data_IF_051930867570
#
_entry.id   IF_051930867570
#
_cell.length_a   1.000
_cell.length_b   1.000
_cell.length_c   1.000
_cell.angle_alpha   90.00
_cell.angle_beta   90.00
_cell.angle_gamma   90.00
#
_symmetry.space_group_name_H-M   'P 1'
#
loop_
_entity.id
_entity.type
_entity.pdbx_description
1 polymer ?
#
# COMPACT_ATOMS: atom_id res chain seq x y z
N UNK A 1 -19.12 -22.98 29.09
CA UNK A 1 -18.43 -23.09 28.23
C UNK A 1 -16.81 -22.60 28.28
N UNK A 2 -16.04 -23.49 28.16
CA UNK A 2 -14.49 -22.57 28.42
C UNK A 2 -14.00 -22.40 26.86
N UNK A 3 -14.37 -21.20 26.98
CA UNK A 3 -13.48 -20.07 25.72
C UNK A 3 -12.38 -20.62 25.39
N UNK A 4 -11.76 -21.65 24.78
CA UNK A 4 -10.83 -21.67 24.38
C UNK A 4 -10.94 -20.89 22.76
N UNK A 5 -10.17 -19.63 23.09
CA UNK A 5 -9.76 -18.88 21.91
C UNK A 5 -8.59 -20.11 21.18
N UNK A 6 -8.91 -20.58 20.67
CA UNK A 6 -7.39 -20.90 19.56
C UNK A 6 -7.24 -19.63 18.24
N UNK A 7 -5.64 -19.97 19.25
CA UNK A 7 -5.16 -18.85 18.51
C UNK A 7 -4.65 -19.32 17.23
N UNK A 8 -5.18 -18.27 16.54
CA UNK A 8 -5.34 -18.73 15.17
C UNK A 8 -3.83 -19.33 14.50
N UNK A 9 -3.11 -20.72 14.84
CA UNK A 9 -2.02 -20.87 14.65
C UNK A 9 -1.49 -20.85 13.39
N UNK A 10 -2.39 -20.88 11.96
CA UNK A 10 -2.32 -20.63 10.95
C UNK A 10 -3.11 -20.01 9.60
N UNK A 11 -2.56 -19.42 8.62
CA UNK A 11 -3.03 -19.26 7.74
C UNK A 11 -3.20 -20.13 6.62
N UNK A 12 -3.90 -21.29 6.91
CA UNK A 12 -3.80 -22.69 5.67
C UNK A 12 -3.04 -23.49 5.92
N UNK A 13 -3.40 -24.83 5.34
CA UNK A 13 -2.87 -26.35 5.84
C UNK A 13 -1.48 -26.17 5.37
N UNK A 14 -1.09 -25.39 4.12
CA UNK A 14 0.30 -25.32 3.32
C UNK A 14 1.76 -24.90 4.81
N UNK A 15 1.24 -23.80 5.19
CA UNK A 15 2.48 -23.37 6.33
C UNK A 15 2.48 -23.60 7.42
N UNK A 16 2.50 -25.16 7.53
CA UNK A 16 2.72 -26.39 8.20
C UNK A 16 4.48 -26.22 8.16
N UNK A 17 5.07 -25.48 9.45
CA UNK A 17 6.70 -24.98 9.70
C UNK A 17 6.85 -24.99 10.77
N UNK A 18 8.49 -24.91 11.52
CA UNK A 18 8.76 -24.14 12.66
C UNK A 18 8.79 -22.89 12.25
N UNK A 19 8.74 -21.56 13.54
CA UNK A 19 9.78 -20.65 12.48
C UNK A 19 11.15 -20.65 13.55
N UNK A 20 11.94 -19.94 12.64
CA UNK A 20 12.99 -19.68 13.19
C UNK A 20 13.18 -18.25 13.37
N UNK A 21 13.91 -18.06 14.83
CA UNK A 21 13.93 -16.47 15.23
C UNK A 21 15.20 -16.24 15.65
N UNK A 22 15.80 -15.42 15.05
CA UNK A 22 17.64 -14.74 15.21
C UNK A 22 18.09 -13.55 15.35
N UNK A 23 18.27 -13.44 16.61
CA UNK A 23 18.40 -11.92 16.90
C UNK A 23 19.57 -11.66 18.30
N UNK A 24 20.07 -10.59 18.68
CA UNK A 24 20.39 -9.55 17.61
C UNK A 24 21.57 -9.77 16.26
N UNK A 25 20.72 -9.71 15.06
CA UNK A 25 21.70 -9.03 13.95
C UNK A 25 22.14 -8.32 13.62
N UNK A 26 23.05 -7.93 13.53
CA UNK A 26 24.29 -6.15 13.74
C UNK A 26 23.71 -5.90 12.20
N UNK A 27 23.34 -4.70 11.95
CA UNK A 27 23.74 -4.36 10.58
C UNK A 27 24.46 -3.24 9.98
N UNK A 28 25.33 -2.87 9.23
CA UNK A 28 25.73 -1.65 8.68
C UNK A 28 24.86 -0.68 8.53
N UNK A 29 25.89 0.56 9.56
CA UNK A 29 25.00 1.53 10.28
C UNK A 29 26.30 2.65 10.64
N UNK A 30 27.05 3.26 9.22
CA UNK A 30 28.05 3.64 9.20
C UNK A 30 27.45 4.80 10.00
N UNK A 31 26.72 5.92 9.81
CA UNK A 31 26.45 7.02 10.03
C UNK A 31 25.25 7.55 11.37
N UNK A 32 24.96 6.04 12.02
CA UNK A 32 23.97 5.89 13.25
C UNK A 32 25.40 5.92 14.92
N UNK A 33 24.35 7.09 15.56
CA UNK A 33 25.20 6.96 16.84
C UNK A 33 25.36 5.74 17.40
N UNK A 34 24.18 4.73 17.07
CA UNK A 34 24.29 3.35 17.86
C UNK A 34 24.43 2.32 16.63
N UNK A 35 24.38 1.02 16.24
CA UNK A 35 24.50 0.28 16.03
C UNK A 35 23.09 -0.41 15.91
N UNK A 36 22.84 -0.80 14.25
CA UNK A 36 21.47 -1.13 13.81
C UNK A 36 21.12 -2.85 13.88
N UNK A 37 20.62 -2.77 14.99
CA UNK A 37 20.18 -4.66 15.38
C UNK A 37 18.77 -4.85 15.20
N UNK A 38 18.85 -5.82 14.70
CA UNK A 38 18.03 -6.33 13.98
C UNK A 38 17.34 -7.82 14.48
N UNK A 39 15.86 -8.00 14.37
CA UNK A 39 15.43 -9.23 14.56
C UNK A 39 14.95 -9.75 13.27
N UNK A 40 15.36 -11.31 12.96
CA UNK A 40 14.85 -12.00 11.75
C UNK A 40 13.50 -12.90 12.76
N UNK A 41 12.57 -13.23 12.25
CA UNK A 41 11.48 -13.99 12.65
C UNK A 41 11.04 -14.45 10.58
N UNK A 42 10.85 -15.92 10.94
CA UNK A 42 10.62 -16.56 9.57
C UNK A 42 10.26 -17.79 9.71
N UNK A 43 9.46 -17.97 8.88
CA UNK A 43 9.09 -19.79 8.79
C UNK A 43 10.02 -20.86 7.81
N UNK A 44 10.57 -21.98 8.29
CA UNK A 44 11.17 -22.33 7.72
C UNK A 44 10.51 -23.41 6.53
N UNK A 45 10.38 -22.75 5.74
CA UNK A 45 9.45 -23.46 4.04
C UNK A 45 10.51 -23.13 3.39
N UNK A 46 9.99 -23.66 1.98
CA UNK A 46 10.60 -23.90 0.58
C UNK A 46 9.78 -23.02 -0.29
N UNK A 47 9.17 -22.46 0.15
CA UNK A 47 8.56 -21.33 -0.03
C UNK A 47 9.67 -20.64 0.10
N UNK A 48 9.36 -18.94 -1.16
CA UNK A 48 9.93 -17.78 -1.00
C UNK A 48 9.47 -16.68 -0.36
N UNK A 49 9.53 -16.64 0.63
CA UNK A 49 8.44 -15.80 1.69
C UNK A 49 8.87 -13.84 1.75
N UNK A 50 7.75 -13.24 1.18
CA UNK A 50 7.78 -11.87 0.95
C UNK A 50 8.43 -11.70 2.21
N UNK A 51 9.05 -10.14 1.97
CA UNK A 51 9.61 -9.89 3.63
C UNK A 51 8.69 -8.66 4.26
N UNK A 52 8.87 -8.17 5.12
CA UNK A 52 7.89 -7.12 5.98
C UNK A 52 8.78 -6.40 7.11
N UNK A 53 9.23 -5.53 7.05
CA UNK A 53 10.08 -4.61 7.70
C UNK A 53 8.68 -4.26 8.92
N UNK A 54 9.44 -4.70 10.03
CA UNK A 54 8.38 -3.99 11.23
C UNK A 54 8.56 -3.12 12.23
N UNK A 55 8.05 -1.95 12.09
CA UNK A 55 8.79 -0.62 12.86
C UNK A 55 7.78 -0.41 14.12
N UNK A 56 8.61 -0.59 15.45
CA UNK A 56 8.31 -0.35 16.56
C UNK A 56 7.50 0.98 17.00
N UNK A 57 6.50 1.32 17.90
CA UNK A 57 6.57 2.21 18.53
C UNK A 57 7.38 3.06 19.03
N UNK A 58 6.64 4.53 20.24
CA UNK A 58 7.63 4.76 20.36
C UNK A 58 6.53 5.08 22.09
N UNK A 59 7.42 5.09 23.33
CA UNK A 59 7.28 4.59 24.46
C UNK A 59 8.02 4.42 25.87
N UNK A 60 8.05 4.40 26.78
CA UNK A 60 8.63 4.22 28.45
C UNK A 60 8.82 3.19 28.39
N UNK A 61 8.22 2.06 27.83
CA UNK A 61 8.75 0.53 27.95
C UNK A 61 10.26 0.24 27.61
N UNK A 62 11.51 -0.38 28.19
CA UNK A 62 12.77 -0.42 28.14
C UNK A 62 13.10 -1.14 26.42
N UNK A 63 11.74 -2.49 26.28
CA UNK A 63 12.72 -3.42 25.58
C UNK A 63 10.99 -3.75 24.61
N UNK A 64 9.95 -2.79 24.67
CA UNK A 64 8.83 -3.13 24.02
C UNK A 64 8.83 -2.31 22.57
N UNK A 65 9.96 -0.82 22.60
CA UNK A 65 9.93 -0.40 21.68
C UNK A 65 11.28 -0.32 20.95
N UNK A 66 11.53 -1.80 20.48
CA UNK A 66 12.94 -2.44 20.30
C UNK A 66 12.40 -3.72 19.39
N UNK A 67 13.55 -4.11 18.62
CA UNK A 67 13.37 -5.51 18.11
C UNK A 67 12.99 -6.86 18.89
N UNK A 68 12.75 -6.98 20.56
CA UNK A 68 12.29 -7.19 21.35
C UNK A 68 10.79 -7.24 21.26
N UNK A 69 10.05 -6.07 20.81
CA UNK A 69 8.72 -6.08 21.19
C UNK A 69 7.99 -6.14 19.68
N UNK A 70 6.24 -6.35 19.97
CA UNK A 70 5.64 -6.57 18.93
C UNK A 70 5.64 -8.07 18.29
N UNK A 71 5.99 -9.21 19.72
CA UNK A 71 6.17 -10.83 19.91
C UNK A 71 5.06 -10.81 18.86
N UNK A 72 3.79 -10.97 19.51
CA UNK A 72 2.27 -11.50 18.84
C UNK A 72 2.15 -11.09 17.32
N UNK A 73 2.49 -10.16 17.25
CA UNK A 73 2.41 -9.15 15.09
C UNK A 73 3.63 -10.48 14.74
N UNK A 74 4.81 -10.23 14.94
CA UNK A 74 6.01 -10.50 14.79
C UNK A 74 5.43 -12.29 14.04
N UNK A 75 5.58 -12.71 15.11
CA UNK A 75 5.11 -14.51 14.95
C UNK A 75 4.08 -15.01 13.96
N UNK A 76 2.60 -13.90 14.14
CA UNK A 76 2.00 -14.36 13.34
C UNK A 76 1.96 -14.02 11.82
N UNK A 77 2.74 -12.86 11.70
CA UNK A 77 3.23 -12.37 10.74
C UNK A 77 4.37 -13.60 9.64
N UNK A 78 5.08 -14.57 10.74
CA UNK A 78 5.92 -15.52 10.21
C UNK A 78 5.25 -16.28 9.93
N UNK A 79 4.08 -17.04 10.88
CA UNK A 79 3.64 -18.29 10.67
C UNK A 79 2.47 -17.99 9.38
N UNK A 80 2.20 -16.75 8.59
CA UNK A 80 1.40 -16.21 8.06
C UNK A 80 1.73 -16.71 6.22
N UNK A 81 3.07 -16.55 6.07
CA UNK A 81 4.17 -17.04 5.29
C UNK A 81 5.47 -15.72 5.27
N UNK A 82 5.73 -15.22 5.84
CA UNK A 82 6.27 -13.97 5.55
C UNK A 82 8.02 -13.81 6.43
N UNK A 83 8.72 -13.46 5.63
CA UNK A 83 10.32 -13.58 6.54
C UNK A 83 9.75 -11.56 7.26
N UNK A 84 9.77 -11.43 8.26
CA UNK A 84 9.56 -9.94 9.56
C UNK A 84 10.77 -10.24 9.83
N UNK A 85 11.39 -8.58 9.80
CA UNK A 85 12.59 -8.08 10.14
C UNK A 85 11.95 -6.55 10.93
N UNK A 86 12.52 -6.78 12.39
CA UNK A 86 12.32 -5.86 13.32
C UNK A 86 13.83 -5.15 13.89
N UNK A 87 13.64 -3.39 13.27
CA UNK A 87 14.87 -3.18 13.95
C UNK A 87 14.42 -2.61 14.67
N UNK A 88 15.77 -2.03 15.74
CA UNK A 88 15.89 -0.82 16.51
C UNK A 88 16.09 0.52 16.49
N UNK A 89 15.31 0.99 16.47
CA UNK A 89 15.58 2.56 16.52
C UNK A 89 15.99 3.33 17.11
N UNK A 90 16.64 3.97 16.92
CA UNK A 90 17.64 4.86 17.92
C UNK A 90 16.83 5.57 19.44
N UNK A 91 15.21 6.08 19.09
CA UNK A 91 14.83 6.02 19.98
C UNK A 91 13.83 4.60 20.89
N UNK A 92 14.83 4.01 20.73
CA UNK A 92 14.75 3.12 21.81
C UNK A 92 15.38 3.42 22.97
N UNK A 93 14.27 2.66 23.97
CA UNK A 93 14.93 3.25 25.38
C UNK A 93 15.79 2.28 26.27
N UNK A 94 16.72 1.39 25.27
CA UNK A 94 17.63 0.67 25.48
C UNK A 94 19.10 1.21 25.17
N UNK A 95 18.68 2.28 24.01
CA UNK A 95 19.75 2.98 23.53
C UNK A 95 20.29 4.32 24.40
N UNK A 96 18.85 4.13 25.32
CA UNK A 96 19.84 5.79 25.94
C UNK A 96 19.77 7.04 25.33
N UNK A 97 19.39 7.48 24.08
CA UNK A 97 19.67 8.36 23.19
C UNK A 97 18.15 9.31 23.15
N UNK A 98 17.31 9.02 23.62
CA UNK A 98 16.02 10.10 23.77
C UNK A 98 16.14 11.47 24.23
N UNK A 99 17.55 11.66 25.10
CA UNK A 99 17.60 13.00 25.52
C UNK A 99 19.13 13.26 25.25
N UNK A 100 19.58 12.75 24.23
CA UNK A 100 20.76 13.01 23.30
C UNK A 100 20.42 14.98 22.79
N UNK A 101 21.67 15.62 22.73
CA UNK A 101 20.93 16.96 22.21
C UNK A 101 21.42 16.87 20.76
N UNK A 102 20.41 16.38 20.18
CA UNK A 102 20.36 15.90 18.75
C UNK A 102 19.07 16.47 18.24
N UNK A 103 19.10 17.28 16.52
CA UNK A 103 17.83 17.31 16.11
C UNK A 103 17.14 16.65 16.23
N UNK A 104 17.25 15.46 15.64
CA UNK A 104 16.66 14.10 15.44
C UNK A 104 15.68 13.65 17.04
N UNK A 105 16.10 14.20 17.88
CA UNK A 105 15.94 14.05 19.28
C UNK A 105 13.96 14.29 19.74
N UNK A 106 13.43 13.85 20.73
CA UNK A 106 13.39 12.35 20.95
C UNK A 106 12.79 11.08 20.36
N UNK A 107 12.01 11.63 19.05
CA UNK A 107 11.41 10.15 17.74
C UNK A 107 12.72 9.86 17.63
N UNK A 108 13.85 10.70 16.80
CA UNK A 108 14.65 10.14 15.80
C UNK A 108 13.94 9.82 14.48
N UNK A 109 12.76 10.58 13.98
CA UNK A 109 11.97 10.28 12.66
C UNK A 109 12.59 10.04 11.36
N UNK A 110 13.59 10.42 10.78
CA UNK A 110 14.19 10.62 9.74
C UNK A 110 15.31 9.45 9.75
N UNK A 111 15.85 9.27 10.89
CA UNK A 111 16.86 7.90 11.36
C UNK A 111 15.82 6.82 11.27
N UNK A 112 14.29 6.57 11.93
CA UNK A 112 13.59 5.58 11.74
C UNK A 112 13.29 5.18 10.31
N UNK A 113 12.63 6.39 9.12
CA UNK A 113 12.45 5.61 8.14
C UNK A 113 14.40 5.08 7.12
N UNK A 114 15.22 6.06 7.55
CA UNK A 114 16.12 5.52 7.15
C UNK A 114 16.95 4.41 7.60
N UNK A 115 16.36 3.72 8.84
CA UNK A 115 16.67 2.26 9.13
C UNK A 115 16.04 1.25 8.43
N UNK A 116 14.89 1.55 7.96
CA UNK A 116 13.86 0.71 6.86
C UNK A 116 14.81 0.57 5.79
N UNK A 117 15.07 1.67 5.23
CA UNK A 117 15.60 1.67 4.03
C UNK A 117 17.23 0.90 4.12
N UNK A 118 17.68 0.82 5.00
CA UNK A 118 19.15 0.44 5.90
C UNK A 118 19.36 -0.81 5.64
N UNK A 119 17.72 -1.44 6.43
CA UNK A 119 17.49 -3.16 6.36
C UNK A 119 17.47 -3.70 5.16
N UNK A 120 16.65 -3.19 4.21
CA UNK A 120 16.52 -3.34 3.00
C UNK A 120 18.09 -3.40 2.24
N UNK A 121 18.27 -2.39 2.23
CA UNK A 121 19.92 -2.59 1.45
C UNK A 121 21.17 -3.45 1.87
N UNK A 122 21.32 -4.33 3.33
CA UNK A 122 21.67 -4.52 3.94
C UNK A 122 21.14 -6.30 4.17
N UNK A 123 20.55 -6.36 3.41
CA UNK A 123 19.59 -8.20 3.50
C UNK A 123 20.49 -9.19 3.32
N UNK A 124 22.08 -8.75 2.70
CA UNK A 124 22.67 -9.94 2.55
C UNK A 124 23.58 -9.86 3.89
N UNK A 125 23.85 -9.09 4.82
CA UNK A 125 24.03 -10.14 6.00
C UNK A 125 23.15 -11.17 6.35
N UNK A 126 22.19 -11.56 6.24
CA UNK A 126 21.37 -12.47 7.04
C UNK A 126 22.17 -13.76 6.06
N UNK A 127 22.21 -13.96 4.70
CA UNK A 127 23.16 -15.31 4.34
C UNK A 127 24.33 -15.67 4.92
N UNK A 128 25.17 -15.11 6.31
CA UNK A 128 25.99 -15.33 6.81
C UNK A 128 25.59 -16.03 8.13
N UNK A 129 24.63 -15.30 8.47
CA UNK A 129 23.66 -15.73 10.08
C UNK A 129 22.76 -17.05 9.49
N UNK A 130 21.63 -16.43 9.09
CA UNK A 130 20.81 -17.91 8.45
C UNK A 130 20.73 -17.97 6.77
N UNK A 131 22.01 -18.63 5.98
CA UNK A 131 22.23 -18.99 5.25
C UNK A 131 20.52 -19.57 4.45
N UNK A 132 20.24 -20.88 4.65
CA UNK A 132 19.01 -21.17 3.63
C UNK A 132 17.74 -20.85 4.18
N UNK A 133 18.05 -19.66 5.49
CA UNK A 133 16.33 -18.76 5.24
C UNK A 133 16.71 -17.45 4.69
N UNK A 134 17.69 -17.20 4.66
CA UNK A 134 18.07 -15.38 3.82
C UNK A 134 18.43 -16.02 1.75
N UNK A 135 18.46 -17.28 1.89
CA UNK A 135 18.17 -17.27 0.49
C UNK A 135 17.10 -17.71 -0.34
N UNK A 136 16.17 -17.89 0.61
CA UNK A 136 14.88 -18.39 0.41
C UNK A 136 13.98 -16.94 0.18
N UNK A 137 14.38 -15.63 0.89
CA UNK A 137 13.55 -14.79 0.58
C UNK A 137 13.11 -13.80 0.00
N UNK A 138 12.16 -13.17 -0.39
CA UNK A 138 11.46 -13.01 -2.11
C UNK A 138 12.01 -11.39 -1.62
N UNK A 139 13.00 -11.01 -2.15
CA UNK A 139 13.62 -9.45 -2.02
C UNK A 139 12.48 -8.69 -3.39
N UNK A 140 11.69 -9.26 -4.21
CA UNK A 140 10.80 -8.70 -4.97
C UNK A 140 9.52 -8.31 -4.44
N UNK A 141 9.06 -8.58 -3.15
CA UNK A 141 7.93 -8.45 -2.41
C UNK A 141 7.87 -7.96 -1.04
N UNK A 142 8.11 -6.98 -0.98
CA UNK A 142 8.30 -6.13 0.38
C UNK A 142 7.71 -5.03 1.15
N UNK A 143 6.61 -5.25 2.13
CA UNK A 143 5.87 -4.21 2.74
C UNK A 143 6.36 -3.98 4.21
N UNK A 144 5.99 -2.74 4.65
CA UNK A 144 6.51 -1.89 5.75
C UNK A 144 5.15 -1.95 6.82
N UNK A 145 5.23 -2.48 7.84
CA UNK A 145 4.23 -2.30 9.46
C UNK A 145 4.89 -1.50 10.35
N UNK A 146 4.13 -0.76 11.02
CA UNK A 146 4.58 0.04 12.10
C UNK A 146 3.29 0.39 12.84
N UNK A 147 3.32 0.55 13.90
CA UNK A 147 2.69 1.28 15.12
C UNK A 147 2.77 2.50 15.67
N UNK A 148 2.11 3.36 16.06
CA UNK A 148 2.33 4.84 16.61
C UNK A 148 3.49 5.38 15.99
N UNK A 149 4.62 5.77 16.54
CA UNK A 149 5.78 6.55 15.70
C UNK A 149 6.47 5.39 14.47
N UNK A 150 6.33 4.16 14.95
CA UNK A 150 6.67 2.86 13.85
C UNK A 150 5.58 3.15 12.67
N UNK A 151 3.88 3.88 12.84
CA UNK A 151 2.82 3.74 12.07
C UNK A 151 3.13 5.17 10.62
N UNK A 152 3.88 6.02 11.90
CA UNK A 152 4.16 6.96 11.54
C UNK A 152 5.54 6.85 10.24
N UNK A 153 6.17 5.92 11.07
CA UNK A 153 8.04 5.66 10.02
C UNK A 153 7.25 4.91 8.77
N UNK A 154 6.20 4.10 9.38
CA UNK A 154 5.34 3.41 7.76
C UNK A 154 5.30 4.28 6.58
N UNK A 155 4.25 4.95 7.31
CA UNK A 155 3.92 6.41 6.40
C UNK A 155 5.00 7.03 5.53
N UNK A 156 5.67 7.48 6.20
CA UNK A 156 7.01 8.10 5.49
C UNK A 156 7.54 7.15 4.61
N UNK A 157 7.83 6.04 4.40
CA UNK A 157 8.61 4.92 4.08
C UNK A 157 7.26 4.65 2.80
N UNK A 158 6.13 4.89 2.88
CA UNK A 158 4.68 4.98 1.39
C UNK A 158 4.56 5.71 1.04
N UNK A 159 5.24 6.86 1.12
CA UNK A 159 5.68 8.07 0.52
C UNK A 159 4.70 9.49 1.26
N UNK A 160 4.22 9.29 2.66
CA UNK A 160 4.40 10.89 3.37
C UNK A 160 5.02 11.57 3.73
N UNK A 161 4.67 12.73 3.37
CA UNK A 161 5.81 14.05 3.15
C UNK A 161 6.02 15.32 4.31
N UNK A 162 6.31 14.88 5.98
CA UNK A 162 6.18 15.33 6.60
C UNK A 162 7.22 16.38 6.51
N UNK A 163 6.92 17.67 7.45
CA UNK A 163 8.06 18.82 7.07
C UNK A 163 9.03 18.18 8.44
N UNK A 164 10.11 18.87 7.70
CA UNK A 164 11.36 18.60 8.62
C UNK A 164 11.16 20.33 9.61
N UNK A 165 11.27 20.62 11.12
CA UNK A 165 11.06 21.31 12.08
C UNK A 165 12.61 22.18 11.74
N UNK A 166 13.53 21.88 11.13
CA UNK A 166 15.01 22.50 11.39
C UNK A 166 15.36 23.60 9.80
N UNK A 167 14.75 22.72 8.68
CA UNK A 167 14.84 23.24 7.87
C UNK A 167 13.46 23.62 7.06
N UNK A 168 12.76 23.49 7.52
CA UNK A 168 11.17 24.00 6.85
C UNK A 168 10.66 22.72 5.33
N UNK A 169 11.50 21.82 5.12
CA UNK A 169 11.24 21.69 3.30
C UNK A 169 10.53 20.03 4.12
N UNK A 170 9.51 19.87 2.77
CA UNK A 170 9.37 18.69 3.07
C UNK A 170 10.21 17.31 3.06
N UNK A 171 10.02 16.09 3.58
CA UNK A 171 11.40 15.30 3.84
C UNK A 171 10.46 13.85 2.69
N UNK A 172 11.01 13.63 1.99
CA UNK A 172 10.79 12.33 1.50
C UNK A 172 11.55 11.26 2.08
N UNK A 173 10.98 10.34 2.26
CA UNK A 173 11.54 9.04 3.05
C UNK A 173 11.17 7.59 1.62
N UNK A 174 10.35 8.00 1.21
CA UNK A 174 10.07 6.80 -0.18
C UNK A 174 10.80 5.89 -0.16
N UNK A 175 10.49 4.67 0.33
CA UNK A 175 11.51 3.50 -0.46
C UNK A 175 10.43 2.81 -1.76
N UNK A 176 11.11 2.87 -2.86
CA UNK A 176 10.35 2.42 -3.91
C UNK A 176 10.42 0.94 -4.02
N UNK A 177 10.83 0.06 -3.28
CA UNK A 177 10.87 -1.20 -2.68
C UNK A 177 9.58 -1.97 -2.58
N UNK A 178 9.09 -0.93 -1.41
CA UNK A 178 8.59 -1.38 -0.34
C UNK A 178 7.13 -1.16 -1.25
N UNK A 179 6.17 -1.97 -1.70
CA UNK A 179 5.07 -2.11 -2.64
C UNK A 179 3.76 -1.77 -2.07
N UNK A 180 3.78 -2.33 -0.28
CA UNK A 180 2.20 -1.93 0.40
C UNK A 180 2.63 -2.16 1.98
N UNK A 181 1.71 -1.87 2.45
CA UNK A 181 1.75 -1.47 3.87
C UNK A 181 0.71 -1.35 5.13
N UNK A 182 0.98 -1.75 6.42
CA UNK A 182 0.32 -1.53 7.11
C UNK A 182 0.55 -0.58 8.19
N UNK A 183 -0.34 0.44 8.68
CA UNK A 183 -0.21 1.83 9.54
C UNK A 183 -1.08 1.23 10.68
N UNK A 184 -0.47 1.15 11.89
CA UNK A 184 -1.53 1.00 12.82
C UNK A 184 -1.75 2.04 14.39
N UNK A 185 -2.65 2.75 14.06
CA UNK A 185 -3.00 3.62 15.55
C UNK A 185 -1.67 4.82 15.36
N UNK A 186 -1.95 4.98 14.43
CA UNK A 186 -0.37 6.04 13.60
C UNK A 186 -0.78 7.80 14.20
N UNK A 187 0.04 8.36 14.18
CA UNK A 187 0.11 9.71 14.20
C UNK A 187 -0.39 10.47 12.90
N UNK A 188 -1.71 11.31 12.79
CA UNK A 188 -2.02 12.22 11.94
C UNK A 188 -1.72 13.24 11.32
N UNK A 189 -2.57 14.12 10.56
CA UNK A 189 -1.83 15.14 10.24
C UNK A 189 -1.61 16.27 11.52
N UNK A 190 -0.54 17.32 11.04
CA UNK A 190 -0.54 17.88 11.95
C UNK A 190 -1.29 19.57 12.05
N UNK A 191 -0.56 20.57 12.28
CA UNK A 191 -1.62 21.87 12.17
C UNK A 191 -2.32 21.82 13.29
N UNK A 192 -4.13 22.12 12.68
CA UNK A 192 -4.88 22.37 13.57
C UNK A 192 -5.51 21.15 13.97
N UNK A 193 -4.76 20.26 13.58
CA UNK A 193 -5.23 18.53 14.73
C UNK A 193 -4.14 18.29 15.72
N UNK A 194 -3.29 19.18 15.58
CA UNK A 194 -2.21 18.82 17.05
C UNK A 194 -2.54 19.73 17.81
N UNK A 195 -2.52 18.85 19.30
CA UNK A 195 -2.74 19.39 20.47
C UNK A 195 -1.35 20.79 20.40
N UNK A 196 -1.61 21.84 21.01
CA UNK A 196 -0.52 22.81 21.12
C UNK A 196 0.78 22.77 22.14
N UNK A 197 0.31 21.82 23.19
CA UNK A 197 1.28 21.18 23.90
C UNK A 197 2.56 20.44 22.94
N UNK A 198 2.10 19.26 22.43
CA UNK A 198 2.26 18.81 21.78
C UNK A 198 3.34 18.72 20.28
N UNK A 199 2.77 20.23 19.77
CA UNK A 199 3.34 20.83 18.73
C UNK A 199 4.87 21.74 19.12
N UNK A 200 4.85 21.95 20.61
CA UNK A 200 6.00 22.91 21.21
C UNK A 200 6.76 21.33 21.43
N UNK A 201 6.65 20.52 21.81
CA UNK A 201 7.56 19.34 22.14
C UNK A 201 8.04 18.28 21.04
N UNK A 202 6.75 18.31 20.31
CA UNK A 202 7.04 17.11 19.25
C UNK A 202 6.84 17.86 17.92
N UNK A 203 7.90 18.86 17.47
CA UNK A 203 7.43 19.98 16.66
C UNK A 203 7.88 19.18 14.94
N UNK A 204 8.27 17.89 14.83
CA UNK A 204 8.23 16.93 14.14
C UNK A 204 6.81 16.35 13.56
N UNK A 205 5.66 16.47 14.39
CA UNK A 205 4.34 16.13 13.81
C UNK A 205 3.31 16.99 13.71
N UNK A 206 3.91 18.24 13.44
CA UNK A 206 3.49 19.81 12.82
C UNK A 206 2.99 19.59 11.73
N UNK A 207 3.32 19.11 10.84
CA UNK A 207 2.80 18.90 8.94
C UNK A 207 3.34 17.76 8.40
N UNK A 208 2.45 17.02 8.90
CA UNK A 208 2.82 15.41 7.79
C UNK A 208 1.66 15.23 6.49
N UNK A 209 2.37 15.49 5.22
CA UNK A 209 1.39 15.60 4.25
C UNK A 209 1.32 14.11 3.78
N UNK A 210 0.03 13.45 3.47
CA UNK A 210 -0.26 12.13 3.36
C UNK A 210 -0.46 11.96 1.56
N UNK A 211 -1.24 13.41 0.78
CA UNK A 211 -0.95 13.43 -0.55
C UNK A 211 -0.12 12.29 -1.75
N UNK A 212 1.01 12.23 -1.72
CA UNK A 212 1.69 11.76 -2.04
C UNK A 212 2.33 9.94 -1.33
N UNK A 213 1.04 9.22 -0.86
CA UNK A 213 1.21 8.00 0.06
C UNK A 213 0.59 7.07 -1.21
N UNK A 214 0.94 6.85 -2.36
CA UNK A 214 0.51 6.20 -3.17
C UNK A 214 0.06 4.60 -3.07
N UNK A 215 1.39 4.02 -2.23
CA UNK A 215 1.70 2.40 -2.24
C UNK A 215 -0.29 1.61 -1.49
N UNK A 216 -0.81 0.75 -1.87
CA UNK A 216 -1.90 0.16 -1.30
C UNK A 216 -1.59 0.36 0.26
N UNK A 217 -2.36 0.47 1.65
CA UNK A 217 -2.03 0.44 2.47
C UNK A 217 -3.46 0.09 3.20
N UNK A 218 -3.30 -0.89 4.62
CA UNK A 218 -4.03 -0.83 5.37
C UNK A 218 -4.23 0.08 6.94
N UNK A 219 -4.63 1.17 7.04
CA UNK A 219 -4.38 2.22 8.18
C UNK A 219 -5.77 1.06 9.46
N UNK A 220 -5.07 1.05 10.40
CA UNK A 220 -5.81 0.50 11.45
C UNK A 220 -5.88 1.27 12.65
N UNK A 221 -7.24 1.87 12.76
CA UNK A 221 -7.51 2.83 14.07
C UNK A 221 -8.95 2.00 15.14
N UNK A 222 -8.21 2.19 15.81
CA UNK A 222 -9.15 2.45 17.29
C UNK A 222 -10.08 3.61 17.58
N UNK A 223 -11.60 3.14 17.26
CA UNK A 223 -12.31 4.05 17.95
C UNK A 223 -12.68 4.86 19.76
N UNK A 224 -11.91 4.61 20.22
CA UNK A 224 -10.98 5.08 21.70
C UNK A 224 -9.76 5.28 21.74
N UNK A 225 -8.85 5.33 20.77
CA UNK A 225 -7.36 5.91 20.45
C UNK A 225 -7.63 7.67 20.52
N UNK A 226 -8.18 8.31 21.48
CA UNK A 226 -8.36 9.50 21.44
C UNK A 226 -7.01 10.28 21.27
N UNK A 227 -5.79 9.67 22.48
CA UNK A 227 -4.71 10.81 22.32
C UNK A 227 -4.40 11.99 22.29
N UNK A 228 -5.41 12.24 23.50
CA UNK A 228 -5.62 14.00 23.86
C UNK A 228 -4.60 14.22 24.31
N UNK A 229 -3.58 13.85 24.67
CA UNK A 229 -2.35 14.37 24.78
C UNK A 229 -1.10 14.81 23.44
N UNK A 230 -1.69 14.35 22.45
CA UNK A 230 -1.04 14.78 20.98
C UNK A 230 -2.02 15.07 20.09
N UNK A 231 -3.29 15.16 20.06
CA UNK A 231 -4.17 16.26 19.12
C UNK A 231 -5.39 16.62 19.77
N UNK A 232 -6.36 17.45 19.37
CA UNK A 232 -7.45 17.65 19.43
C UNK A 232 -8.61 17.31 18.61
N UNK A 233 -8.47 16.56 17.73
CA UNK A 233 -9.79 15.61 17.19
C UNK A 233 -10.08 14.32 17.33
N UNK A 234 -9.40 14.13 18.06
CA UNK A 234 -9.87 12.63 19.24
C UNK A 234 -9.51 11.29 18.05
N UNK A 235 -9.98 10.12 18.26
CA UNK A 235 -9.92 8.99 17.88
C UNK A 235 -9.70 9.31 16.31
N UNK A 236 -10.08 10.28 15.26
CA UNK A 236 -10.19 10.25 14.04
C UNK A 236 -9.15 10.48 12.89
N UNK A 237 -8.16 10.72 14.47
CA UNK A 237 -6.46 11.84 13.69
C UNK A 237 -6.00 10.03 13.31
N UNK A 238 -6.27 9.45 14.37
CA UNK A 238 -5.53 7.99 13.16
C UNK A 238 -6.25 7.35 12.45
N UNK A 239 -7.36 8.24 11.33
CA UNK A 239 -7.72 7.91 10.09
C UNK A 239 -7.01 8.56 9.35
N UNK A 240 -6.59 9.55 9.76
CA UNK A 240 -5.68 10.88 8.64
C UNK A 240 -5.33 9.90 7.52
N UNK A 241 -3.99 8.98 7.59
CA UNK A 241 -3.51 8.46 6.37
C UNK A 241 -4.36 7.76 5.30
N UNK A 242 -5.83 7.43 5.70
CA UNK A 242 -6.71 6.75 4.60
C UNK A 242 -7.37 7.79 4.47
N UNK A 243 -7.86 8.73 4.90
CA UNK A 243 -8.64 10.25 4.32
C UNK A 243 -7.88 11.16 3.08
N UNK A 244 -6.79 11.44 3.93
CA UNK A 244 -5.53 12.61 2.76
C UNK A 244 -5.08 12.05 2.02
N UNK A 245 -4.74 10.14 1.88
CA UNK A 245 -4.04 9.78 1.02
C UNK A 245 -4.78 9.37 -0.22
N UNK A 246 -4.14 9.26 -1.01
CA UNK A 246 -4.61 8.92 -2.78
C UNK A 246 -4.92 7.16 -2.80
N UNK A 247 -5.95 6.75 -2.95
CA UNK A 247 -6.09 5.36 -3.15
C UNK A 247 -4.97 4.56 -3.86
N UNK A 248 -5.71 3.30 -3.83
CA UNK A 248 -6.22 2.32 -2.64
C UNK A 248 -5.56 2.43 -1.00
N UNK A 249 -7.00 3.06 -0.84
CA UNK A 249 -6.48 2.92 1.04
C UNK A 249 -7.66 1.79 1.63
N UNK A 250 -7.25 1.42 2.28
CA UNK A 250 -8.34 0.49 3.51
C UNK A 250 -7.80 0.88 5.18
N UNK A 251 -9.01 0.66 5.73
CA UNK A 251 -9.31 1.26 6.81
C UNK A 251 -10.13 0.11 7.28
N UNK A 252 -9.29 -0.21 8.50
CA UNK A 252 -10.30 -1.24 9.63
C UNK A 252 -10.13 -0.12 10.71
N UNK A 253 -11.48 0.13 10.76
CA UNK A 253 -12.10 0.83 12.13
C UNK A 253 -12.84 -0.33 12.96
N UNK A 254 -11.65 -0.02 14.42
CA UNK A 254 -11.79 -0.86 15.48
C UNK A 254 -13.08 -0.62 16.84
N UNK A 255 -14.03 -0.97 16.74
CA UNK A 255 -15.03 -0.32 17.80
C UNK A 255 -14.68 -1.27 19.10
N UNK A 256 -14.50 0.06 20.18
CA UNK A 256 -14.10 -0.12 21.84
C UNK A 256 -12.53 -0.45 21.65
N UNK A 257 -11.42 -0.16 20.34
CA UNK A 257 -10.79 -0.49 20.22
C UNK A 257 -9.05 0.81 21.03
N UNK A 258 -8.13 0.59 21.53
CA UNK A 258 -7.48 1.92 22.16
C UNK A 258 -6.43 1.90 21.39
N UNK A 259 -5.01 2.50 21.65
CA UNK A 259 -3.60 2.85 21.40
C UNK A 259 -3.03 1.87 21.22
N UNK A 260 -3.40 0.77 22.48
CA UNK A 260 -2.42 -0.55 22.30
C UNK A 260 -2.77 -1.75 21.72
N UNK A 261 -4.41 -1.82 20.76
CA UNK A 261 -4.68 -2.66 19.73
C UNK A 261 -4.75 -3.99 20.43
N UNK A 262 -5.11 -4.07 21.55
CA UNK A 262 -5.62 -5.64 22.41
C UNK A 262 -4.33 -5.96 23.04
N UNK A 263 -3.39 -5.27 22.39
CA UNK A 263 -1.92 -5.55 22.90
C UNK A 263 -0.84 -6.29 22.13
N UNK A 264 -1.15 -5.73 20.65
CA UNK A 264 -0.34 -6.33 19.67
C UNK A 264 1.53 -5.84 20.19
N UNK A 265 1.76 -5.28 21.32
CA UNK A 265 3.12 -4.67 21.47
C UNK A 265 4.01 -5.51 22.19
N UNK A 266 3.16 -6.25 23.18
CA UNK A 266 3.54 -7.70 23.50
C UNK A 266 2.99 -8.71 24.48
N UNK A 267 3.09 -9.90 24.47
CA UNK A 267 2.66 -10.85 25.30
C UNK A 267 2.54 -10.23 26.61
N UNK A 268 1.36 -9.83 27.56
CA UNK A 268 1.06 -9.50 28.63
C UNK A 268 1.66 -8.36 29.11
N UNK A 269 2.29 -7.33 27.89
CA UNK A 269 3.17 -6.34 28.19
C UNK A 269 1.86 -4.92 29.08
N UNK A 270 2.56 -4.78 30.43
CA UNK A 270 1.94 -3.63 30.96
C UNK A 270 1.12 -2.74 30.62
N UNK A 271 1.95 -2.33 29.57
CA UNK A 271 1.79 -0.84 29.04
C UNK A 271 0.40 -1.29 28.21
N UNK A 272 -0.12 -2.50 28.12
CA UNK A 272 -1.87 -2.23 27.03
C UNK A 272 -2.52 -2.27 28.04
N UNK A 273 -3.33 -1.15 27.54
CA UNK A 273 -4.63 -0.60 27.89
C UNK A 273 -5.47 -1.15 28.00
N UNK A 274 -5.72 -1.83 26.51
CA UNK A 274 -6.88 -2.77 26.56
C UNK A 274 -7.10 -4.05 25.93
N UNK A 275 -5.68 -4.54 26.86
CA UNK A 275 -5.89 -6.13 26.45
C UNK A 275 -6.95 -6.75 26.47
N UNK A 276 -7.29 -7.84 24.99
CA UNK A 276 -8.24 -8.28 24.20
C UNK A 276 -7.86 -9.41 23.64
N UNK A 277 -7.28 -10.72 23.53
CA UNK A 277 -6.99 -11.66 22.72
C UNK A 277 -7.98 -11.55 21.16
N UNK A 278 -9.24 -11.58 21.47
CA UNK A 278 -10.21 -11.30 20.29
C UNK A 278 -9.98 -10.14 19.16
N UNK A 279 -10.04 -9.52 20.10
CA UNK A 279 -9.07 -7.80 19.34
C UNK A 279 -7.30 -8.19 18.83
N UNK A 280 -7.04 -8.75 19.56
CA UNK A 280 -5.32 -8.61 18.98
C UNK A 280 -5.54 -9.70 18.09
N UNK A 281 -6.57 -11.01 17.79
CA UNK A 281 -6.25 -11.68 16.86
C UNK A 281 -7.45 -11.29 15.82
N UNK A 282 -8.12 -10.21 16.00
CA UNK A 282 -8.79 -9.80 14.44
C UNK A 282 -7.48 -8.70 14.03
N UNK A 283 -6.83 -8.14 14.80
CA UNK A 283 -5.47 -7.64 14.09
C UNK A 283 -4.43 -8.14 13.03
N UNK A 284 -3.97 -9.34 13.73
CA UNK A 284 -3.39 -10.26 13.79
C UNK A 284 -3.54 -10.89 12.09
N UNK A 285 -4.71 -11.23 12.01
CA UNK A 285 -5.64 -11.81 11.12
C UNK A 285 -5.40 -11.10 9.51
N UNK A 286 -6.38 -10.09 9.84
CA UNK A 286 -6.87 -8.87 9.16
C UNK A 286 -5.20 -8.08 8.58
N UNK A 287 -4.50 -8.25 9.26
CA UNK A 287 -3.04 -7.38 8.87
C UNK A 287 -2.25 -8.64 8.24
N UNK A 288 -2.11 -10.03 8.48
CA UNK A 288 -1.78 -10.96 7.77
C UNK A 288 -2.66 -11.27 6.42
N UNK A 289 -3.75 -11.05 6.40
CA UNK A 289 -4.79 -11.31 4.79
C UNK A 289 -4.62 -10.12 3.62
N UNK A 290 -4.45 -8.72 4.87
CA UNK A 290 -3.94 -7.79 3.63
C UNK A 290 -2.57 -7.70 2.94
N UNK A 291 -2.05 -8.11 3.75
CA UNK A 291 -0.36 -8.16 3.23
C UNK A 291 0.07 -9.62 2.42
N UNK A 292 -0.81 -10.70 2.59
CA UNK A 292 -1.05 -11.63 1.41
C UNK A 292 -1.41 -11.54 0.48
N UNK A 293 -2.41 -10.59 0.27
CA UNK A 293 -3.17 -10.37 -1.07
C UNK A 293 -2.39 -9.06 -1.73
N UNK A 294 -2.03 -8.09 -1.10
CA UNK A 294 -0.93 -7.09 -1.65
C UNK A 294 0.24 -7.46 -2.40
N UNK A 295 0.73 -8.89 -1.43
CA UNK A 295 2.09 -8.81 -2.21
C UNK A 295 1.91 -10.74 -2.65
N UNK A 296 0.47 -10.59 -3.52
CA UNK A 296 0.76 -11.55 -4.28
C UNK A 296 0.40 -13.37 -3.94
N UNK A 297 0.58 -13.33 -2.48
CA UNK A 297 0.41 -14.86 -1.67
C UNK A 297 -0.49 -15.48 -1.97
N UNK A 298 -1.87 -14.76 -1.87
CA UNK A 298 -3.10 -14.94 -1.77
C UNK A 298 -4.01 -13.80 -2.17
N UNK A 299 -4.25 -13.61 -3.89
CA UNK A 299 -5.94 -12.72 -3.99
C UNK A 299 -6.54 -12.57 -3.73
N UNK A 300 -6.99 -13.85 -2.87
CA UNK A 300 -8.21 -13.67 -2.22
C UNK A 300 -8.43 -13.42 -0.54
N UNK A 301 -7.68 -13.98 -0.23
CA UNK A 301 -6.57 -13.48 1.66
C UNK A 301 -7.98 -12.43 2.13
N UNK A 302 -7.73 -10.77 1.50
CA UNK A 302 -8.39 -10.06 2.29
C UNK A 302 -9.72 -10.09 2.09
N UNK A 303 -10.22 -10.59 0.91
CA UNK A 303 -11.86 -10.67 0.44
C UNK A 303 -12.42 -11.74 1.33
N UNK A 304 -11.43 -13.04 1.73
CA UNK A 304 -12.39 -13.86 2.67
C UNK A 304 -12.01 -13.06 4.21
N UNK A 305 -11.33 -12.88 4.78
CA UNK A 305 -11.33 -12.19 5.45
C UNK A 305 -12.21 -10.87 6.01
N UNK A 306 -12.35 -10.03 5.22
CA UNK A 306 -13.29 -8.71 5.41
C UNK A 306 -14.55 -9.42 5.50
N UNK A 307 -14.95 -10.78 4.63
CA UNK A 307 -15.81 -11.29 4.80
C UNK A 307 -16.90 -12.38 5.65
N UNK A 308 -15.32 -12.96 6.49
CA UNK A 308 -15.55 -13.52 7.34
C UNK A 308 -15.78 -11.96 8.89
N UNK A 309 -15.31 -11.34 8.62
CA UNK A 309 -15.50 -10.48 9.78
C UNK A 309 -16.99 -9.52 9.82
N UNK A 310 -16.85 -9.39 8.56
CA UNK A 310 -18.65 -8.99 8.32
C UNK A 310 -19.66 -9.75 9.07
N UNK A 311 -19.26 -11.43 8.95
CA UNK A 311 -20.18 -12.03 9.54
C UNK A 311 -20.58 -12.24 11.00
N UNK A 312 -18.81 -12.72 11.08
CA UNK A 312 -18.79 -13.05 12.19
C UNK A 312 -18.36 -12.31 13.57
N UNK A 313 -18.24 -10.66 13.18
CA UNK A 313 -17.20 -10.32 14.06
C UNK A 313 -17.59 -8.68 13.58
N UNK A 314 -18.79 -8.53 13.26
CA UNK A 314 -18.84 -7.35 12.76
C UNK A 314 -19.75 -5.94 14.07
N UNK A 315 -19.69 -6.42 14.92
CA UNK A 315 -19.73 -5.70 16.26
C UNK A 315 -18.35 -5.41 16.59
N UNK A 316 -17.47 -6.10 16.12
CA UNK A 316 -16.25 -5.30 16.63
C UNK A 316 -14.72 -4.22 15.75
N UNK A 317 -15.12 -4.53 14.36
CA UNK A 317 -14.73 -3.54 13.25
C UNK A 317 -15.61 -3.15 12.11
N UNK A 318 -15.34 -2.49 11.51
CA UNK A 318 -15.68 -2.23 10.32
C UNK A 318 -15.01 -1.62 9.28
N UNK A 319 -14.70 -2.31 7.87
CA UNK A 319 -14.01 -2.07 6.98
C UNK A 319 -14.34 -1.13 6.47
N UNK A 320 -13.40 -0.05 5.81
CA UNK A 320 -13.80 0.90 4.67
C UNK A 320 -12.74 0.83 3.67
N UNK A 321 -12.79 1.20 2.18
CA UNK A 321 -11.97 0.41 1.13
C UNK A 321 -12.61 2.18 0.18
N UNK A 322 -10.93 2.95 0.44
CA UNK A 322 -10.77 3.65 -0.86
C UNK A 322 -10.19 3.15 -1.94
N UNK A 323 -11.00 3.02 -3.43
CA UNK A 323 -10.49 2.58 -4.29
C UNK A 323 -9.25 3.62 -4.90
N UNK A 324 -8.24 2.92 -5.79
CA UNK A 324 -7.46 4.34 -6.81
C UNK A 324 -8.75 4.74 -7.41
N UNK A 325 -8.25 5.93 -7.33
CA UNK A 325 -8.63 7.22 -8.62
C UNK A 325 -8.21 6.61 -9.67
N UNK A 326 -9.45 5.78 -10.57
CA UNK A 326 -8.62 5.17 -12.04
C UNK A 326 -9.29 6.22 -12.77
N UNK A 327 -8.20 7.19 -13.03
CA UNK A 327 -8.61 8.76 -14.67
C UNK A 327 -9.75 7.44 -14.73
N UNK A 328 -10.84 8.51 -15.35
CA UNK A 328 -11.86 7.99 -16.21
C UNK A 328 -12.11 9.05 -16.99
N UNK A 329 -12.51 9.06 -18.19
CA UNK A 329 -13.33 9.97 -19.12
C UNK A 329 -14.66 10.76 -18.46
N UNK A 330 -14.61 12.10 -18.94
CA UNK A 330 -15.92 12.67 -18.15
C UNK A 330 -16.41 12.92 -19.02
N UNK A 331 -18.05 12.84 -18.75
CA UNK A 331 -19.52 12.15 -19.06
C UNK A 331 -19.17 13.35 -20.60
N UNK A 332 -18.55 14.80 -20.92
CA UNK A 332 -18.62 15.73 -21.95
C UNK A 332 -17.61 15.18 -22.64
N UNK A 333 -16.32 14.31 -22.32
CA UNK A 333 -15.90 13.54 -23.66
C UNK A 333 -16.13 12.80 -23.78
N UNK A 334 -16.65 11.69 -23.25
CA UNK A 334 -17.97 10.34 -23.85
C UNK A 334 -18.55 10.73 -24.39
N UNK A 335 -19.88 11.87 -24.48
CA UNK A 335 -20.42 12.16 -25.24
C UNK A 335 -19.77 13.07 -26.40
N UNK A 336 -19.01 13.40 -26.55
CA UNK A 336 -18.34 14.04 -28.29
C UNK A 336 -17.50 12.96 -28.63
N UNK A 337 -16.86 11.81 -27.83
CA UNK A 337 -16.46 10.84 -28.82
C UNK A 337 -18.14 9.92 -29.03
N UNK A 338 -19.15 9.91 -28.53
CA UNK A 338 -20.15 9.70 -29.07
C UNK A 338 -20.83 9.85 -30.18
N UNK A 339 -20.68 11.17 -30.54
CA UNK A 339 -21.34 12.40 -31.58
C UNK A 339 -20.60 12.29 -32.30
N UNK A 340 -19.09 12.65 -32.07
CA UNK A 340 -18.32 13.04 -33.02
C UNK A 340 -17.70 11.98 -34.24
N UNK A 341 -17.32 12.06 -35.33
CA UNK A 341 -16.94 11.43 -35.87
C UNK A 341 -15.05 11.18 -35.80
N UNK A 342 -14.13 12.06 -35.55
CA UNK A 342 -12.96 12.46 -35.48
C UNK A 342 -11.86 12.17 -34.38
N UNK A 343 -12.14 11.08 -33.47
CA UNK A 343 -11.44 10.44 -32.50
C UNK A 343 -9.59 10.44 -33.43
N UNK A 344 -8.29 10.78 -32.82
CA UNK A 344 -7.47 10.61 -32.70
C UNK A 344 -6.63 9.81 -31.69
N UNK A 345 -5.79 8.90 -31.99
CA UNK A 345 -4.92 8.40 -31.15
C UNK A 345 -3.61 8.40 -31.46
N UNK A 346 -2.20 8.60 -30.96
CA UNK A 346 -0.96 8.67 -30.80
C UNK A 346 -0.50 7.75 -29.73
N UNK A 347 -0.22 6.33 -30.25
CA UNK A 347 0.43 5.38 -29.12
C UNK A 347 1.98 5.65 -28.97
N UNK A 348 2.22 5.36 -28.09
CA UNK A 348 4.01 5.62 -27.82
C UNK A 348 4.50 4.32 -29.25
N UNK A 349 5.86 4.72 -29.36
CA UNK A 349 7.00 4.16 -30.45
C UNK A 349 7.71 3.28 -29.98
N UNK A 350 8.06 3.24 -28.95
CA UNK A 350 9.56 2.94 -28.22
C UNK A 350 9.35 2.85 -26.72
N UNK A 351 10.28 1.93 -25.87
CA UNK A 351 10.42 2.89 -24.54
C UNK A 351 10.89 3.79 -23.95
N UNK A 352 11.13 4.73 -24.66
CA UNK A 352 11.22 6.42 -24.54
C UNK A 352 9.68 6.97 -24.02
N UNK A 353 8.81 6.10 -24.49
CA UNK A 353 7.17 6.73 -24.25
C UNK A 353 7.20 7.97 -25.14
N UNK A 354 7.93 8.28 -26.30
CA UNK A 354 7.45 9.59 -26.97
C UNK A 354 5.92 9.61 -27.58
N UNK A 355 4.93 10.23 -28.17
CA UNK A 355 3.27 9.69 -28.78
C UNK A 355 4.43 9.90 -30.18
N UNK A 356 2.82 8.35 -30.79
CA UNK A 356 3.67 8.55 -32.54
C UNK A 356 2.43 10.14 -32.77
N UNK A 357 2.68 10.11 -34.19
CA UNK A 357 1.42 11.39 -34.59
C UNK A 357 0.34 10.80 -34.74
N UNK A 358 -0.14 11.60 -34.35
CA UNK A 358 -2.23 11.40 -34.39
C UNK A 358 -2.77 10.52 -35.27
N UNK A 359 -3.35 9.37 -35.43
CA UNK A 359 -3.86 8.63 -36.65
C UNK A 359 -5.31 8.78 -36.13
N UNK A 360 -6.32 9.42 -37.14
CA UNK A 360 -7.77 8.70 -37.12
C UNK A 360 -8.05 7.65 -37.03
N UNK A 361 -9.19 7.14 -36.29
CA UNK A 361 -9.40 5.76 -35.40
C UNK A 361 -11.20 6.28 -35.67
N UNK A 362 -11.66 4.46 -35.23
CA UNK A 362 -13.61 4.73 -35.38
C UNK A 362 -13.22 4.09 -33.80
N UNK A 363 -13.69 5.03 -33.30
CA UNK A 363 -14.11 5.00 -31.54
C UNK A 363 -15.61 5.20 -31.26
N UNK A 364 -15.81 4.63 -30.06
CA UNK A 364 -16.99 4.42 -29.46
C UNK A 364 -16.70 4.78 -27.87
N UNK A 365 -17.91 5.10 -27.40
CA UNK A 365 -18.35 5.05 -26.19
C UNK A 365 -19.19 4.33 -25.70
N UNK A 366 -18.58 3.42 -24.36
CA UNK A 366 -19.24 2.10 -24.04
C UNK A 366 -19.04 2.07 -22.49
N UNK A 367 -19.87 2.39 -21.77
CA UNK A 367 -19.09 1.39 -20.41
C UNK A 367 -18.46 2.62 -19.37
N UNK A 368 -18.44 3.56 -19.80
CA UNK A 368 -17.65 4.98 -19.25
C UNK A 368 -16.30 4.65 -19.85
N UNK A 369 -15.99 4.00 -20.65
CA UNK A 369 -14.18 3.77 -21.53
C UNK A 369 -14.39 4.10 -22.68
N UNK A 370 -13.63 4.50 -23.73
CA UNK A 370 -13.69 4.74 -25.23
C UNK A 370 -13.36 3.07 -25.97
N UNK A 371 -13.67 3.24 -27.18
CA UNK A 371 -12.95 1.74 -27.73
C UNK A 371 -12.92 2.22 -28.83
N UNK A 372 -11.58 1.87 -29.63
CA UNK A 372 -11.24 2.10 -30.70
C UNK A 372 -10.97 0.75 -32.01
N UNK A 373 -11.31 1.13 -32.95
CA UNK A 373 -11.17 -0.08 -33.95
C UNK A 373 -10.37 0.41 -35.13
N UNK A 374 -9.44 -0.55 -35.32
CA UNK A 374 -8.77 -0.76 -36.55
C UNK A 374 -9.45 -1.46 -37.87
N UNK A 375 -9.43 -0.45 -39.15
CA UNK A 375 -9.43 -0.92 -40.43
C UNK A 375 -9.42 -2.78 -40.21
N UNK A 376 -8.27 -2.65 -40.61
CA UNK A 376 -7.60 -3.98 -41.14
C UNK A 376 -6.70 -4.54 -39.75
N UNK A 377 -6.23 -5.97 -40.06
CA UNK A 377 -5.23 -6.65 -39.30
C UNK A 377 -4.26 -6.57 -39.40
N UNK A 378 -3.87 -5.58 -40.18
CA UNK A 378 -2.46 -5.57 -39.88
C UNK A 378 -1.65 -3.77 -39.37
N UNK A 379 -2.99 -3.18 -38.99
CA UNK A 379 -2.70 -1.72 -38.24
C UNK A 379 -1.22 -1.65 -37.46
N UNK A 380 -0.57 -0.86 -38.15
CA UNK A 380 0.48 -0.04 -36.93
C UNK A 380 0.32 0.78 -36.10
N UNK A 381 -1.20 1.32 -36.11
CA UNK A 381 -1.35 1.94 -34.88
C UNK A 381 -1.98 0.66 -33.42
N UNK A 382 -2.26 0.01 -33.82
CA UNK A 382 -2.89 -0.75 -33.35
C UNK A 382 -2.25 -1.81 -32.57
N UNK A 383 -0.72 -2.19 -33.24
CA UNK A 383 0.11 -3.45 -32.85
C UNK A 383 1.01 -2.07 -32.16
N UNK A 384 0.88 -0.87 -32.35
CA UNK A 384 1.98 -0.06 -31.04
C UNK A 384 1.32 0.04 -30.22
N UNK A 385 -0.19 0.86 -30.28
CA UNK A 385 -0.95 0.31 -28.64
C UNK A 385 -1.07 -0.66 -28.13
N UNK A 386 -1.61 -1.67 -28.34
CA UNK A 386 -1.19 -3.60 -27.82
C UNK A 386 0.12 -3.62 -27.30
N UNK A 387 1.19 -3.30 -27.99
CA UNK A 387 2.37 -3.58 -27.16
C UNK A 387 3.51 -2.67 -26.62
N UNK A 388 2.97 -1.53 -26.54
CA UNK A 388 3.20 -0.38 -25.42
C UNK A 388 2.55 0.04 -24.39
N UNK A 389 0.83 -0.16 -24.74
CA UNK A 389 0.07 0.07 -23.92
C UNK A 389 -0.02 1.23 -23.11
N UNK A 390 0.35 2.18 -24.29
CA UNK A 390 0.51 3.84 -23.85
C UNK A 390 0.40 4.47 -25.38
N UNK A 391 -0.02 6.31 -24.81
CA UNK A 391 -0.03 7.04 -26.12
C UNK A 391 -0.85 8.36 -25.56
N UNK A 392 -1.25 9.21 -26.43
CA UNK A 392 -2.15 9.98 -26.37
C UNK A 392 -3.30 10.03 -27.26
N UNK A 393 -4.25 10.76 -26.83
CA UNK A 393 -5.57 10.87 -27.46
C UNK A 393 -5.79 12.35 -27.75
N UNK A 394 -6.33 12.73 -28.89
CA UNK A 394 -6.89 14.02 -28.79
C UNK A 394 -8.36 14.19 -28.45
N UNK A 395 -8.29 15.10 -27.38
CA UNK A 395 -9.59 15.54 -27.22
C UNK A 395 -9.83 16.93 -27.35
N UNK A 396 -11.43 17.26 -26.89
CA UNK A 396 -11.16 19.34 -27.13
C UNK A 396 -10.97 19.60 -26.25
N UNK A 397 -10.66 19.11 -25.41
CA UNK A 397 -9.71 19.75 -23.58
C UNK A 397 -7.78 19.57 -24.19
N UNK A 398 -7.69 18.97 -25.23
CA UNK A 398 -5.93 18.53 -24.98
C UNK A 398 -6.01 17.61 -25.59
N UNK A 399 -4.41 16.82 -25.22
CA UNK A 399 -4.36 15.87 -25.60
C UNK A 399 -3.53 14.62 -24.31
N UNK A 400 -4.83 14.56 -23.64
CA UNK A 400 -4.69 13.65 -22.43
C UNK A 400 -3.20 12.09 -22.86
N UNK A 401 -2.25 11.90 -22.13
CA UNK A 401 -2.13 10.61 -21.76
C UNK A 401 -2.90 9.45 -21.85
N UNK A 402 -2.75 8.20 -22.25
CA UNK A 402 -4.29 7.30 -22.04
C UNK A 402 -3.29 5.34 -21.72
N UNK A 403 -3.88 4.81 -21.69
CA UNK A 403 -3.14 3.20 -21.45
C UNK A 403 -4.41 2.36 -22.58
N UNK A 404 -3.71 1.91 -23.50
CA UNK A 404 -4.28 0.75 -24.01
C UNK A 404 -4.11 -0.46 -23.99
N UNK A 405 -5.33 -1.03 -23.88
CA UNK A 405 -5.63 -2.98 -23.45
C UNK A 405 -6.17 -3.26 -24.63
N UNK A 406 -5.60 -4.34 -25.43
CA UNK A 406 -6.25 -5.09 -26.34
C UNK A 406 -7.89 -5.74 -25.55
N UNK A 407 -8.99 -5.91 -25.97
CA UNK A 407 -10.57 -6.64 -25.85
C UNK A 407 -10.29 -7.60 -26.24
N UNK A 408 -10.09 -8.70 -25.11
CA UNK A 408 -10.08 -10.05 -25.52
C UNK A 408 -11.15 -10.64 -25.08
N UNK A 409 -12.16 -10.30 -24.43
CA UNK A 409 -13.37 -10.83 -23.93
C UNK A 409 -14.63 -10.51 -25.19
N UNK A 410 -15.15 -11.87 -25.94
CA UNK A 410 -16.07 -12.22 -26.63
C UNK A 410 -17.28 -11.16 -26.45
N UNK A 411 -17.71 -11.59 -25.27
CA UNK A 411 -18.95 -10.45 -24.73
C UNK A 411 -18.83 -8.93 -25.22
N UNK A 412 -17.56 -8.36 -24.72
CA UNK A 412 -17.12 -7.27 -25.11
C UNK A 412 -16.54 -6.80 -26.11
N UNK A 413 -16.49 -7.73 -27.29
CA UNK A 413 -15.49 -7.78 -28.51
C UNK A 413 -17.77 -7.45 -29.39
N UNK A 414 -18.66 -8.10 -28.85
CA UNK A 414 -20.12 -8.47 -29.38
C UNK A 414 -20.97 -6.91 -29.01
N UNK A 415 -20.48 -6.22 -27.97
CA UNK A 415 -21.28 -5.30 -27.23
C UNK A 415 -20.47 -4.01 -27.96
N UNK A 416 -18.97 -4.24 -28.71
CA UNK A 416 -18.71 -2.72 -28.93
C UNK A 416 -18.84 -3.20 -30.66
N UNK A 417 -19.08 -4.25 -31.29
CA UNK A 417 -19.83 -4.27 -32.55
C UNK A 417 -20.75 -3.60 -32.58
N UNK A 418 -22.11 -3.78 -31.83
CA UNK A 418 -22.94 -2.97 -31.62
C UNK A 418 -23.34 -1.63 -31.40
N UNK A 419 -22.22 -1.02 -30.69
CA UNK A 419 -22.16 0.10 -30.49
C UNK A 419 -21.54 0.99 -31.89
N UNK A 420 -20.81 0.40 -32.21
CA UNK A 420 -19.56 0.71 -33.89
C UNK A 420 -21.52 0.36 -35.09
N UNK A 421 -21.93 -0.69 -34.76
CA UNK A 421 -22.85 -0.56 -35.84
C UNK A 421 -23.85 0.60 -35.80
N UNK A 422 -24.61 0.93 -34.00
CA UNK A 422 -25.12 1.97 -34.31
C UNK A 422 -24.86 3.54 -34.62
N UNK A 423 -23.16 3.89 -34.49
CA UNK A 423 -22.43 4.83 -34.56
C UNK A 423 -22.35 5.00 -36.01
N UNK A 424 -21.83 4.45 -36.52
CA UNK A 424 -21.52 4.04 -37.95
C UNK A 424 -22.20 3.61 -39.32
N UNK A 425 -23.28 3.64 -38.89
CA UNK A 425 -24.30 2.57 -39.86
C UNK A 425 -24.05 3.58 -41.42
N UNK A 426 -24.42 4.92 -40.99
CA UNK A 426 -24.11 5.67 -42.42
C UNK A 426 -22.75 6.06 -42.65
N UNK A 427 -21.83 5.43 -42.29
CA UNK A 427 -20.55 6.03 -43.23
C UNK A 427 -20.15 5.15 -43.94
N UNK A 428 -19.77 5.60 -45.20
CA UNK A 428 -19.72 4.35 -46.58
C UNK A 428 -18.56 3.43 -46.20
N UNK A 429 -17.34 3.93 -45.44
CA UNK A 429 -16.16 3.01 -45.11
C UNK A 429 -16.52 2.04 -44.28
N UNK A 430 -18.00 2.05 -43.68
CA UNK A 430 -17.92 1.17 -42.28
C UNK A 430 -18.94 0.00 -42.91
N UNK A 431 -18.75 -1.49 -42.85
CA UNK A 431 -19.55 -2.16 -43.01
C UNK A 431 -19.53 -3.50 -42.36
N UNK A 432 -20.25 -4.57 -42.75
CA UNK A 432 -20.13 -5.50 -41.53
C UNK A 432 -19.06 -6.96 -42.16
N UNK A 433 -18.53 -6.68 -43.35
CA UNK A 433 -17.11 -7.49 -43.36
C UNK A 433 -15.83 -6.66 -43.41
N UNK A 434 -15.86 -5.11 -42.49
CA UNK A 434 -14.78 -4.92 -41.50
C UNK A 434 -15.11 -5.18 -40.29
N UNK A 435 -16.50 -4.88 -39.40
CA UNK A 435 -16.54 -5.78 -38.44
C UNK A 435 -15.57 -7.10 -38.32
N UNK A 436 -16.42 -8.11 -39.26
CA UNK A 436 -16.04 -9.46 -39.14
C UNK A 436 -14.33 -9.51 -39.75
N UNK A 437 -13.69 -8.72 -39.98
CA UNK A 437 -12.37 -8.69 -41.19
C UNK A 437 -11.66 -8.29 -39.36
N UNK A 438 -11.98 -7.15 -38.72
CA UNK A 438 -11.27 -6.59 -37.58
C UNK A 438 -11.79 -7.14 -36.03
N UNK A 439 -12.26 -7.90 -36.15
CA UNK A 439 -13.03 -8.28 -34.54
C UNK A 439 -12.36 -8.17 -33.65
N UNK A 440 -10.81 -8.84 -33.64
CA UNK A 440 -9.77 -8.68 -32.51
C UNK A 440 -8.77 -7.45 -32.74
N UNK A 441 -9.46 -6.65 -33.64
CA UNK A 441 -8.15 -5.10 -33.59
C UNK A 441 -9.51 -3.98 -32.78
N UNK A 442 -9.52 -4.45 -31.43
CA UNK A 442 -10.13 -3.21 -30.50
C UNK A 442 -9.06 -3.00 -29.76
N UNK A 443 -9.01 -1.87 -29.32
CA UNK A 443 -8.18 -1.49 -28.09
C UNK A 443 -8.87 -0.76 -27.14
N UNK A 444 -9.27 -0.77 -25.83
CA UNK A 444 -10.12 -0.19 -24.77
C UNK A 444 -8.51 1.13 -24.59
N UNK A 445 -9.43 2.52 -24.14
CA UNK A 445 -9.05 3.56 -24.31
C UNK A 445 -9.09 4.10 -23.10
N UNK A 446 -8.14 4.10 -21.98
CA UNK A 446 -8.33 5.06 -20.03
C UNK A 446 -7.70 6.35 -20.37
N UNK A 447 -8.47 7.24 -19.47
CA UNK A 447 -7.12 8.37 -19.61
C UNK A 447 -5.74 7.94 -18.40
N UNK A 448 -4.89 8.28 -18.93
CA UNK A 448 -3.98 8.20 -17.31
C UNK A 448 -3.83 9.38 -16.53
N UNK A 449 -3.34 9.22 -15.44
CA UNK A 449 -3.40 10.04 -14.93
C UNK A 449 -2.64 11.38 -14.74
N UNK A 450 -2.55 12.38 -14.55
CA UNK A 450 -1.83 13.67 -14.45
C UNK A 450 -0.34 13.45 -14.52
#
# INVERSE_FOLDING_TARGET
>A
MTDHIAIPARAGDDLSGPLVSVAPVAFPSRDRPAELQVRLTAPMTDRAPPIVVLSHGHGPSQYVSSLYGYAPLANHLAASGFAVLQPTHLDSATLGLRHADSPEAPLYRRSRAGDVSSVLDHLGVLQEVVPDVAARMDTGRIAVVGHSMGGHTASMVLGALPRDPATGHRVNARDRRVGAGVVMAAPGRGGDALNPRAARHHPVLNDTDFTTMAPPTLVVAGDQDHAHHLNVVGAAWQTDAFHLSPGPKFLLDVHGGEHSLGGISGYDSAETTDGSLTRALLFLETTAAFLRTRLGVDDRAWSVATARLAREHAASATVHEKRKDVPRWTDAQLRRVQQGDDFHVAPDRDADRTPGRFVWVWAVALGGDVYARSATRNSRWFHSAVTYGRGAVAVADGEPRVEFSRVDDEAAKDRADEAFRAKYSKDPYFSEDLLKNSRHQIARIRPLGP
#
